data_IF_905435800118
#
_entry.id   IF_905435800118
#
_cell.length_a   1.000
_cell.length_b   1.000
_cell.length_c   1.000
_cell.angle_alpha   90.00
_cell.angle_beta   90.00
_cell.angle_gamma   90.00
#
_symmetry.space_group_name_H-M   'P 1'
#
loop_
_entity.id
_entity.type
_entity.pdbx_description
1 polymer ?
#
# COMPACT_ATOMS: atom_id res chain seq x y z
N UNK A 1 -5.28 0.85 -0.29
CA UNK A 1 -4.02 0.12 -0.06
C UNK A 1 -3.90 -0.57 1.45
N UNK A 2 -4.34 -2.04 0.94
CA UNK A 2 -4.86 -3.23 1.76
C UNK A 2 -4.54 -2.82 3.31
N UNK A 3 -3.25 -3.07 3.21
CA UNK A 3 -2.38 -2.50 4.47
C UNK A 3 -2.55 -1.75 5.40
N UNK A 4 -2.45 -0.83 4.67
CA UNK A 4 -2.20 0.63 5.45
C UNK A 4 -4.12 1.24 5.78
N UNK A 5 -4.66 0.66 4.91
CA UNK A 5 -5.76 1.32 4.79
C UNK A 5 -6.95 0.18 6.20
N UNK A 6 -6.34 -1.06 6.50
CA UNK A 6 -6.68 -1.89 7.19
C UNK A 6 -6.19 -1.66 8.92
N UNK A 7 -4.90 -0.86 8.90
CA UNK A 7 -4.06 -0.27 9.47
C UNK A 7 -3.72 -1.77 10.46
N UNK A 8 -3.61 -1.47 11.62
CA UNK A 8 -3.00 -2.81 12.68
C UNK A 8 -4.21 -4.16 12.85
N UNK A 9 -5.02 -3.79 11.86
CA UNK A 9 -5.83 -5.29 11.84
C UNK A 9 -5.91 -5.91 9.86
N UNK A 10 -4.55 -5.05 10.08
CA UNK A 10 -4.35 -6.01 8.51
C UNK A 10 -4.79 -7.53 7.65
N UNK A 11 -3.43 -8.03 9.19
CA UNK A 11 -3.84 -9.67 9.17
C UNK A 11 -4.79 -10.13 9.69
N UNK A 12 -5.58 -9.48 10.50
CA UNK A 12 -6.70 -10.16 10.33
C UNK A 12 -8.15 -10.04 9.38
N UNK A 13 -7.88 -8.88 8.98
CA UNK A 13 -8.56 -8.56 7.60
C UNK A 13 -8.06 -9.89 6.65
N UNK A 14 -6.70 -10.20 6.31
CA UNK A 14 -6.15 -10.85 5.39
C UNK A 14 -6.85 -12.66 5.95
N UNK A 15 -6.79 -12.75 7.23
CA UNK A 15 -7.03 -13.93 8.03
C UNK A 15 -8.93 -14.47 7.14
N UNK A 16 -8.84 -13.29 7.63
CA UNK A 16 -10.55 -13.06 7.35
C UNK A 16 -11.33 -13.51 6.46
N UNK A 17 -10.58 -12.98 4.92
CA UNK A 17 -10.64 -12.95 3.98
C UNK A 17 -10.23 -14.26 3.50
N UNK A 18 -9.41 -15.29 3.96
CA UNK A 18 -9.25 -16.82 3.89
C UNK A 18 -10.35 -17.74 4.35
N UNK A 19 -10.76 -17.28 5.71
CA UNK A 19 -12.05 -18.02 6.17
C UNK A 19 -13.16 -17.71 5.34
N UNK A 20 -13.44 -16.63 5.00
CA UNK A 20 -14.54 -16.23 4.10
C UNK A 20 -14.69 -17.11 2.63
N UNK A 21 -13.46 -17.50 2.03
CA UNK A 21 -13.02 -17.76 0.51
C UNK A 21 -13.41 -19.49 1.17
N UNK A 22 -12.87 -19.90 2.11
CA UNK A 22 -12.93 -21.46 2.61
C UNK A 22 -14.08 -22.07 2.96
N UNK A 23 -15.15 -20.75 2.91
CA UNK A 23 -16.58 -21.41 3.00
C UNK A 23 -17.04 -21.84 2.19
N UNK A 24 -17.06 -21.39 1.24
CA UNK A 24 -17.33 -21.90 -0.23
C UNK A 24 -16.78 -23.42 -0.44
N UNK A 25 -15.94 -23.32 0.13
CA UNK A 25 -15.60 -24.89 0.33
C UNK A 25 -15.87 -25.85 1.58
N UNK A 26 -16.84 -24.89 2.32
CA UNK A 26 -17.03 -26.06 3.75
C UNK A 26 -17.35 -27.75 3.62
N UNK A 27 -18.36 -28.25 2.77
CA UNK A 27 -18.75 -29.31 2.57
C UNK A 27 -17.26 -30.58 2.55
N UNK A 28 -16.73 -29.87 1.67
CA UNK A 28 -15.58 -30.59 1.68
C UNK A 28 -14.62 -30.53 2.46
N UNK A 29 -14.30 -29.26 3.46
CA UNK A 29 -13.50 -29.16 4.69
C UNK A 29 -13.85 -30.47 5.79
N UNK A 30 -15.67 -30.05 5.93
CA UNK A 30 -16.14 -30.74 6.93
C UNK A 30 -16.00 -31.89 6.91
N UNK A 31 -15.80 -33.20 5.58
CA UNK A 31 -15.48 -34.16 5.44
C UNK A 31 -14.18 -34.17 5.67
N UNK A 32 -13.20 -33.68 6.07
CA UNK A 32 -11.88 -33.71 6.17
C UNK A 32 -11.15 -34.19 4.92
N UNK A 33 -11.52 -33.77 3.73
CA UNK A 33 -10.73 -33.52 3.01
C UNK A 33 -10.16 -32.30 2.23
N UNK A 34 -9.20 -32.47 1.38
CA UNK A 34 -8.82 -31.10 1.06
C UNK A 34 -8.07 -31.12 -0.48
N UNK A 35 -9.02 -30.33 -1.39
CA UNK A 35 -8.94 -29.89 -2.75
C UNK A 35 -7.84 -29.36 -3.10
N UNK A 36 -7.00 -29.46 -4.59
CA UNK A 36 -6.23 -28.29 -4.80
C UNK A 36 -6.62 -26.87 -4.62
N UNK A 37 -8.16 -26.78 -5.10
CA UNK A 37 -8.02 -25.18 -5.11
C UNK A 37 -8.28 -25.17 -3.67
N UNK A 38 -8.67 -25.64 -2.55
CA UNK A 38 -8.37 -25.12 -0.98
C UNK A 38 -6.87 -24.71 -0.81
N UNK A 39 -5.79 -26.05 -1.29
CA UNK A 39 -4.72 -25.77 -0.96
C UNK A 39 -4.00 -24.47 -2.01
N UNK A 40 -4.50 -24.56 -2.58
CA UNK A 40 -4.35 -23.25 -4.04
C UNK A 40 -4.84 -22.03 -2.67
N UNK A 41 -5.87 -22.00 -2.24
CA UNK A 41 -6.79 -20.41 -1.45
C UNK A 41 -5.40 -20.14 -0.45
N UNK A 42 -5.22 -20.96 0.14
CA UNK A 42 -4.23 -21.23 1.36
C UNK A 42 -2.82 -20.26 0.77
N UNK A 43 -2.23 -21.38 -0.19
CA UNK A 43 -0.90 -20.99 -0.65
C UNK A 43 -1.07 -19.50 -1.17
N UNK A 44 -2.19 -18.81 -1.92
CA UNK A 44 -1.53 -17.83 -2.26
C UNK A 44 -2.13 -16.82 -1.77
N UNK A 45 -2.71 -16.80 0.06
CA UNK A 45 -2.75 -16.07 1.16
C UNK A 45 -1.34 -16.16 2.08
N UNK A 46 -0.57 -17.40 1.90
CA UNK A 46 0.48 -17.15 2.87
C UNK A 46 1.87 -16.93 2.01
N UNK A 47 1.37 -16.60 0.66
CA UNK A 47 2.55 -15.81 -0.36
C UNK A 47 2.18 -14.84 -0.11
N UNK A 48 1.31 -14.03 0.23
CA UNK A 48 1.07 -12.58 0.04
C UNK A 48 1.30 -12.01 1.57
N UNK A 49 1.10 -13.05 2.87
CA UNK A 49 2.23 -12.29 4.22
C UNK A 49 3.71 -12.53 3.91
N UNK A 50 4.20 -13.56 2.82
CA UNK A 50 5.50 -13.50 3.13
C UNK A 50 5.87 -12.95 2.05
N UNK A 51 5.42 -12.23 1.22
CA UNK A 51 5.68 -10.88 0.42
C UNK A 51 5.86 -9.81 1.26
N UNK A 52 4.68 -9.59 2.09
CA UNK A 52 4.76 -8.58 2.95
C UNK A 52 6.02 -7.83 3.85
N UNK A 53 6.31 -9.37 4.51
CA UNK A 53 7.18 -9.35 5.12
C UNK A 53 8.38 -9.33 4.59
N UNK A 54 8.92 -9.85 3.46
CA UNK A 54 9.92 -9.51 2.60
C UNK A 54 10.32 -8.31 2.04
N UNK A 55 9.16 -7.76 1.90
CA UNK A 55 9.64 -6.18 1.26
C UNK A 55 9.52 -5.47 2.38
N UNK A 56 9.26 -5.60 4.00
CA UNK A 56 8.96 -4.65 5.41
C UNK A 56 8.12 -4.12 4.84
N UNK A 57 6.86 -4.13 4.71
CA UNK A 57 6.03 -3.51 4.91
C UNK A 57 5.27 -3.78 5.62
N UNK A 58 5.18 -4.77 6.60
CA UNK A 58 4.31 -5.46 7.48
C UNK A 58 3.20 -4.24 8.33
N UNK A 59 4.05 -3.24 8.51
CA UNK A 59 4.12 -2.32 9.70
C UNK A 59 4.17 -0.57 8.95
N UNK A 60 3.53 -0.91 7.58
CA UNK A 60 3.78 0.67 6.07
C UNK A 60 2.38 1.48 6.96
N UNK A 61 1.21 0.75 7.82
CA UNK A 61 0.22 1.41 8.29
C UNK A 61 0.84 2.58 9.13
N UNK A 62 1.62 2.44 9.94
CA UNK A 62 2.50 3.10 11.24
C UNK A 62 3.33 4.14 10.20
N UNK A 63 3.70 4.49 8.98
CA UNK A 63 4.46 5.13 8.15
C UNK A 63 3.67 6.78 7.91
N UNK A 64 4.76 7.71 8.41
CA UNK A 64 4.22 8.88 8.53
C UNK A 64 4.97 8.84 6.67
N UNK A 65 4.35 10.22 6.02
CA UNK A 65 4.74 10.65 4.51
C UNK A 65 6.10 11.20 4.89
N UNK A 66 6.74 10.46 3.67
CA UNK A 66 8.57 10.83 3.64
C UNK A 66 8.41 12.53 3.44
N UNK A 67 7.63 13.13 2.86
CA UNK A 67 7.49 14.27 2.70
C UNK A 67 6.23 14.63 3.30
N UNK A 68 6.18 15.69 4.09
CA UNK A 68 5.05 15.90 4.83
C UNK A 68 5.42 17.46 5.20
N UNK A 69 4.36 18.10 5.76
CA UNK A 69 4.08 19.38 6.86
C UNK A 69 5.19 19.40 8.14
N UNK A 70 5.59 18.36 8.64
CA UNK A 70 5.82 17.65 10.08
C UNK A 70 7.54 17.81 9.86
N UNK A 71 8.01 17.55 8.40
CA UNK A 71 9.16 17.42 8.31
C UNK A 71 10.22 18.51 8.00
N UNK A 72 9.44 19.49 7.64
CA UNK A 72 10.16 20.77 7.22
C UNK A 72 10.54 20.54 5.81
N UNK A 73 10.35 19.60 4.99
CA UNK A 73 9.97 19.73 3.22
C UNK A 73 9.04 19.25 3.00
N UNK A 74 8.08 20.05 3.06
CA UNK A 74 6.34 20.07 2.85
C UNK A 74 6.10 19.67 1.39
N UNK A 75 5.17 18.82 0.96
CA UNK A 75 4.87 19.05 -0.52
C UNK A 75 4.79 20.48 -1.57
N UNK A 76 4.57 21.67 -0.46
CA UNK A 76 4.03 22.93 -0.83
C UNK A 76 5.16 23.57 -1.36
N UNK A 77 6.48 23.29 0.05
CA UNK A 77 7.32 23.87 -0.04
C UNK A 77 8.55 23.22 -2.06
N UNK A 78 8.33 22.05 -1.98
CA UNK A 78 9.13 21.06 -2.92
C UNK A 78 8.04 21.72 -4.38
N UNK A 79 6.80 22.05 -4.34
CA UNK A 79 6.38 22.31 -5.93
C UNK A 79 6.12 24.21 -5.65
N UNK A 80 6.29 24.79 -5.00
CA UNK A 80 6.14 26.20 -4.46
C UNK A 80 4.51 26.41 -4.89
N UNK A 81 3.89 25.55 -4.43
CA UNK A 81 2.22 25.83 -4.44
C UNK A 81 1.70 25.66 -2.65
N UNK A 82 0.36 26.72 -2.67
CA UNK A 82 0.07 27.31 -1.59
C UNK A 82 -0.58 26.37 -0.99
N UNK A 83 -0.67 25.43 0.36
CA UNK A 83 -1.40 24.60 1.46
C UNK A 83 -2.58 24.60 1.02
N UNK A 84 -3.03 23.44 0.97
CA UNK A 84 -4.55 23.22 0.22
C UNK A 84 -4.67 21.94 0.08
N UNK A 85 -6.54 21.93 -1.03
CA UNK A 85 -6.67 20.62 -1.08
C UNK A 85 -5.76 19.80 -2.05
N UNK A 86 -5.32 20.15 -3.00
CA UNK A 86 -3.95 19.72 -3.72
C UNK A 86 -3.40 18.92 -2.90
N UNK A 87 -2.55 19.64 -2.25
CA UNK A 87 -1.83 18.63 -1.13
C UNK A 87 -2.35 16.83 -0.72
N UNK A 88 -3.49 17.05 -0.60
CA UNK A 88 -4.00 16.02 -0.07
C UNK A 88 -4.09 15.17 -1.03
N UNK A 89 -4.50 15.48 -2.68
CA UNK A 89 -4.44 14.51 -3.35
C UNK A 89 -2.60 14.03 -3.40
N UNK A 90 -1.91 14.55 -3.89
CA UNK A 90 -0.33 14.64 -3.53
C UNK A 90 0.12 13.34 -2.53
N UNK A 91 -0.35 13.34 -1.39
CA UNK A 91 0.32 12.70 -0.12
C UNK A 91 -0.05 11.29 -0.63
N UNK A 92 -1.50 10.90 -1.10
CA UNK A 92 -1.14 9.52 -1.61
C UNK A 92 -0.39 8.62 -2.72
N UNK A 93 0.03 9.38 -3.41
CA UNK A 93 1.17 9.23 -4.70
C UNK A 93 2.54 9.14 -3.66
N UNK A 94 2.54 10.23 -2.79
CA UNK A 94 3.65 10.13 -2.19
C UNK A 94 4.09 8.44 -1.34
N UNK A 95 2.73 8.59 -0.32
CA UNK A 95 2.95 7.05 -0.08
C UNK A 95 2.85 5.69 -0.90
N UNK A 96 2.44 5.72 -2.17
CA UNK A 96 2.41 4.53 -2.81
C UNK A 96 3.92 4.80 -3.41
N UNK A 97 4.36 5.76 -3.90
CA UNK A 97 5.93 5.45 -4.15
C UNK A 97 6.53 5.34 -2.60
N UNK A 98 6.71 5.58 -1.74
CA UNK A 98 7.45 4.82 -0.51
C UNK A 98 7.61 3.53 -0.45
N UNK A 99 5.92 3.01 -0.80
CA UNK A 99 5.86 1.31 -0.81
C UNK A 99 6.42 0.86 -1.98
N UNK A 100 6.68 1.43 -2.97
CA UNK A 100 7.14 0.75 -4.06
C UNK A 100 8.90 1.02 -3.90
N UNK A 101 9.41 1.82 -2.73
CA UNK A 101 10.26 2.40 -2.61
C UNK A 101 10.82 2.32 -0.94
N UNK A 102 10.40 1.54 -0.46
CA UNK A 102 11.06 1.47 1.18
C UNK A 102 12.34 2.35 1.68
N UNK A 103 13.40 2.30 0.80
CA UNK A 103 14.28 2.55 1.24
C UNK A 103 14.77 4.09 0.42
N UNK A 104 13.70 4.64 -0.37
CA UNK A 104 14.02 5.72 -1.35
C UNK A 104 13.86 6.79 0.11
N UNK A 105 14.70 7.70 -0.77
CA UNK A 105 15.32 9.11 -0.09
C UNK A 105 14.19 10.59 0.05
N UNK A 106 14.10 11.31 0.80
CA UNK A 106 13.09 12.20 0.56
C UNK A 106 13.59 13.13 -0.78
N UNK A 107 14.86 13.26 -1.14
CA UNK A 107 15.28 14.00 -2.47
C UNK A 107 14.53 13.24 -3.42
N UNK A 108 14.95 11.80 -3.33
CA UNK A 108 14.17 11.18 -4.56
C UNK A 108 12.96 11.06 -4.64
N UNK A 109 11.83 10.60 -3.64
CA UNK A 109 10.74 11.39 -3.93
C UNK A 109 10.03 12.62 -3.73
N UNK A 110 11.23 13.34 -3.62
CA UNK A 110 11.49 14.79 -3.87
C UNK A 110 11.23 15.12 -5.80
N UNK A 111 12.02 14.14 -6.08
CA UNK A 111 11.83 14.11 -7.89
C UNK A 111 11.04 13.60 -8.24
N UNK A 112 10.33 12.48 -7.55
CA UNK A 112 9.17 11.88 -8.15
C UNK A 112 7.90 12.77 -8.18
N UNK A 113 7.56 13.39 -6.71
CA UNK A 113 6.32 14.48 -7.09
C UNK A 113 6.73 15.55 -7.83
N UNK A 114 7.62 16.15 -8.24
CA UNK A 114 8.06 17.26 -9.24
C UNK A 114 7.83 16.61 -10.50
N UNK A 115 8.57 15.56 -11.48
CA UNK A 115 7.78 15.18 -12.22
C UNK A 115 6.25 14.82 -12.68
N UNK A 116 5.97 14.39 -11.91
CA UNK A 116 4.25 14.12 -11.63
C UNK A 116 3.21 15.44 -11.66
N UNK A 117 3.59 16.16 -11.04
CA UNK A 117 3.25 17.40 -11.22
C UNK A 117 3.09 18.36 -12.05
N UNK A 118 4.61 18.10 -12.77
CA UNK A 118 4.86 18.92 -14.71
C UNK A 118 4.17 18.43 -15.44
N UNK A 119 3.93 16.99 -15.19
CA UNK A 119 3.13 16.50 -16.40
C UNK A 119 1.63 16.36 -15.99
N UNK A 120 0.71 16.03 -15.27
CA UNK A 120 -0.27 16.83 -14.72
C UNK A 120 -0.67 17.94 -15.00
N UNK A 121 0.11 19.18 -15.11
CA UNK A 121 -0.02 20.84 -15.72
C UNK A 121 0.12 20.49 -16.80
N UNK A 122 0.83 19.60 -17.60
CA UNK A 122 1.15 19.59 -18.68
C UNK A 122 0.63 18.84 -20.02
N UNK A 123 -0.91 18.06 -19.32
CA UNK A 123 -1.64 17.73 -20.04
C UNK A 123 -1.00 16.09 -20.67
N UNK A 124 0.02 16.07 -20.20
CA UNK A 124 0.84 14.71 -20.68
C UNK A 124 0.03 13.51 -20.73
N UNK A 125 -0.81 12.72 -21.09
CA UNK A 125 -1.07 11.35 -20.54
C UNK A 125 0.05 10.46 -21.20
N UNK A 126 0.84 9.67 -20.26
CA UNK A 126 1.42 8.85 -20.85
C UNK A 126 0.70 7.58 -20.60
#
# INVERSE_FOLDING_TARGET
MLIRNAGARWLMTVQLALVVKLLDHYEVIAANEITDQVRHDAAVHEALLAQAAAYGISECYTWKYLIDVSNGKSVSRILGIKPGPTIGEILPEVMRWQLAHPEGTVEECGKFIKKMWSEKATGVKG
#
